data_IF_426771596121
#
_entry.id   IF_426771596121
#
_cell.length_a   1.000
_cell.length_b   1.000
_cell.length_c   1.000
_cell.angle_alpha   90.00
_cell.angle_beta   90.00
_cell.angle_gamma   90.00
#
_symmetry.space_group_name_H-M   'P 1'
#
loop_
_entity.id
_entity.type
_entity.pdbx_description
1 polymer ?
#
# COMPACT_ATOMS: atom_id res chain seq x y z
N UNK A 1 -17.54 -24.68 43.62
CA UNK A 1 -16.60 -25.41 42.94
C UNK A 1 -16.87 -24.17 41.52
N UNK A 2 -15.64 -23.86 41.30
CA UNK A 2 -15.11 -22.60 40.19
C UNK A 2 -14.83 -23.20 38.93
N UNK A 3 -16.24 -22.10 38.10
CA UNK A 3 -15.97 -23.47 37.12
C UNK A 3 -15.06 -22.89 35.86
N UNK A 4 -13.77 -23.90 35.92
CA UNK A 4 -12.15 -23.58 35.27
C UNK A 4 -12.87 -23.71 33.52
N UNK A 5 -13.83 -24.06 33.22
CA UNK A 5 -14.61 -24.07 31.83
C UNK A 5 -14.41 -22.56 30.90
N UNK A 6 -15.12 -21.30 32.04
CA UNK A 6 -14.94 -20.16 31.68
C UNK A 6 -13.46 -19.40 31.12
N UNK A 7 -12.63 -20.01 31.81
CA UNK A 7 -11.28 -19.48 32.18
C UNK A 7 -10.24 -19.54 30.97
N UNK A 8 -10.87 -21.03 30.21
CA UNK A 8 -9.85 -21.57 29.27
C UNK A 8 -10.50 -20.45 27.50
N UNK A 9 -11.79 -20.07 27.39
CA UNK A 9 -12.30 -20.14 26.27
C UNK A 9 -12.08 -18.25 26.41
N UNK A 10 -11.67 -17.91 27.62
CA UNK A 10 -11.09 -16.40 28.00
C UNK A 10 -9.57 -16.09 27.25
N UNK A 11 -8.55 -17.19 27.99
CA UNK A 11 -7.43 -17.34 27.17
C UNK A 11 -7.63 -17.39 25.45
N UNK A 12 -8.29 -18.46 24.88
CA UNK A 12 -8.19 -18.72 23.88
C UNK A 12 -8.80 -17.26 22.93
N UNK A 13 -9.65 -16.81 23.38
CA UNK A 13 -10.16 -15.80 22.29
C UNK A 13 -9.29 -14.78 22.69
N UNK A 14 -8.53 -14.36 23.67
CA UNK A 14 -7.16 -13.30 24.08
C UNK A 14 -6.37 -13.44 22.87
N UNK A 15 -6.14 -15.00 23.07
CA UNK A 15 -4.52 -15.38 21.70
C UNK A 15 -4.97 -15.35 20.56
N UNK A 16 -6.52 -15.57 19.83
CA UNK A 16 -6.74 -15.13 18.65
C UNK A 16 -6.97 -14.13 18.47
N UNK A 17 -7.11 -12.98 19.23
CA UNK A 17 -7.39 -11.31 19.24
C UNK A 17 -5.85 -10.81 18.98
N UNK A 18 -4.63 -11.60 19.73
CA UNK A 18 -3.47 -11.10 19.56
C UNK A 18 -2.99 -11.56 18.62
N UNK A 19 -3.09 -12.65 18.38
CA UNK A 19 -2.88 -13.16 16.79
C UNK A 19 -3.17 -12.35 15.72
N UNK A 20 -4.70 -11.66 15.62
CA UNK A 20 -4.64 -11.19 14.75
C UNK A 20 -4.63 -9.70 14.34
N UNK A 21 -4.29 -9.64 15.54
CA UNK A 21 -3.73 -7.82 15.59
C UNK A 21 -2.79 -7.16 15.14
N UNK A 22 -1.51 -8.90 15.69
CA UNK A 22 0.08 -8.96 15.58
C UNK A 22 0.00 -9.01 13.67
N UNK A 23 -0.92 -10.01 13.36
CA UNK A 23 -0.87 -9.97 11.86
C UNK A 23 -1.16 -8.86 10.80
N UNK A 24 -2.69 -8.09 11.58
CA UNK A 24 -2.76 -6.53 10.67
C UNK A 24 -1.79 -5.65 10.63
N UNK A 25 -0.76 -5.83 11.84
CA UNK A 25 0.31 -4.79 12.06
C UNK A 25 1.36 -4.98 11.43
N UNK A 26 1.49 -6.36 11.07
CA UNK A 26 2.83 -6.85 10.34
C UNK A 26 2.39 -6.59 8.68
N UNK A 27 1.47 -6.68 8.43
CA UNK A 27 0.97 -6.59 6.93
C UNK A 27 0.66 -4.89 6.88
N UNK A 28 0.68 -4.36 7.39
CA UNK A 28 0.35 -3.04 7.46
C UNK A 28 1.93 -2.75 7.60
N UNK A 29 2.81 -2.29 8.00
CA UNK A 29 4.23 -2.52 8.04
C UNK A 29 5.21 -2.74 6.74
N UNK A 30 4.75 -3.90 6.21
CA UNK A 30 5.00 -4.76 5.03
C UNK A 30 4.76 -3.36 3.88
N UNK A 31 3.64 -3.16 4.07
CA UNK A 31 3.26 -1.88 2.62
C UNK A 31 3.71 -0.80 2.85
N UNK A 32 3.82 -0.49 4.12
CA UNK A 32 5.03 1.31 4.53
C UNK A 32 6.02 1.00 3.92
N UNK A 33 6.91 -0.29 4.10
CA UNK A 33 8.32 -0.40 4.15
C UNK A 33 8.35 -0.40 2.27
N UNK A 34 7.12 -1.27 1.67
CA UNK A 34 7.40 -1.15 -0.01
C UNK A 34 7.52 0.21 -0.04
N UNK A 35 6.12 0.98 0.49
CA UNK A 35 6.13 2.34 -0.25
C UNK A 35 7.24 3.48 -0.08
N UNK A 36 8.15 3.10 1.55
CA UNK A 36 9.43 3.94 1.59
C UNK A 36 10.24 3.46 0.42
N UNK A 37 10.74 2.33 -0.12
CA UNK A 37 11.25 1.77 -0.99
C UNK A 37 11.21 2.35 -1.90
N UNK A 38 9.99 2.07 -3.10
CA UNK A 38 9.98 2.63 -3.82
C UNK A 38 10.23 4.30 -4.12
N UNK A 39 9.98 5.03 -2.67
CA UNK A 39 10.07 6.24 -3.22
C UNK A 39 11.42 6.91 -2.65
N UNK A 40 12.50 5.67 -2.06
CA UNK A 40 13.74 6.02 -1.98
C UNK A 40 14.74 5.60 -3.57
N UNK A 41 13.96 4.23 -4.01
CA UNK A 41 13.72 4.46 -5.87
C UNK A 41 13.95 5.74 -6.81
N UNK A 42 12.75 6.25 -6.25
CA UNK A 42 12.53 7.51 -7.35
C UNK A 42 13.03 8.39 -6.92
N UNK A 43 13.54 8.78 -5.70
CA UNK A 43 14.65 9.92 -4.89
C UNK A 43 16.13 9.53 -5.80
N UNK A 44 16.04 8.22 -5.89
CA UNK A 44 17.54 7.78 -6.58
C UNK A 44 17.93 8.05 -7.50
N UNK A 45 16.64 7.81 -8.35
CA UNK A 45 16.31 7.71 -10.06
C UNK A 45 17.08 9.88 -10.44
N UNK A 46 16.07 10.07 -9.87
CA UNK A 46 16.38 11.77 -10.16
C UNK A 46 17.98 12.06 -9.46
N UNK A 47 18.36 11.84 -8.31
CA UNK A 47 19.89 12.20 -7.94
C UNK A 47 20.84 11.71 -9.23
N UNK A 48 20.65 10.87 -9.85
CA UNK A 48 21.52 9.94 -11.00
C UNK A 48 21.03 10.64 -12.18
N UNK A 49 19.94 11.25 -12.29
CA UNK A 49 19.63 12.23 -13.06
C UNK A 49 20.38 13.59 -13.72
N UNK A 50 20.36 14.06 -12.15
CA UNK A 50 21.11 15.79 -12.06
C UNK A 50 22.44 15.36 -11.59
N UNK A 51 23.43 13.85 -11.66
CA UNK A 51 24.60 13.61 -11.28
C UNK A 51 25.16 13.38 -12.64
N UNK A 52 24.11 12.91 -13.69
CA UNK A 52 24.37 12.79 -14.82
C UNK A 52 24.47 14.10 -15.99
N UNK A 53 23.66 14.95 -16.18
CA UNK A 53 23.87 16.16 -16.03
C UNK A 53 25.27 16.49 -15.52
N UNK A 54 25.52 16.90 -14.77
CA UNK A 54 26.30 17.58 -14.12
C UNK A 54 27.96 16.86 -14.45
N UNK A 55 28.27 15.07 -14.80
CA UNK A 55 29.02 14.90 -15.16
C UNK A 55 29.14 14.68 -16.78
N UNK A 56 28.00 15.13 -17.59
CA UNK A 56 28.38 14.67 -19.03
C UNK A 56 28.19 13.73 -19.47
N UNK A 57 27.70 12.63 -18.78
CA UNK A 57 28.03 11.25 -19.01
C UNK A 57 26.54 10.64 -19.56
N UNK A 58 25.85 10.51 -20.86
CA UNK A 58 24.74 10.76 -21.55
C UNK A 58 24.05 8.76 -20.50
N UNK A 59 25.24 7.83 -20.32
CA UNK A 59 25.25 6.78 -19.91
C UNK A 59 24.08 6.66 -18.68
N UNK A 60 24.41 7.65 -17.83
CA UNK A 60 24.17 7.59 -16.59
C UNK A 60 23.02 8.05 -16.33
N UNK A 61 22.87 9.11 -17.31
CA UNK A 61 21.41 9.73 -17.52
C UNK A 61 20.26 9.02 -18.50
N UNK A 62 20.80 8.19 -19.38
CA UNK A 62 19.82 7.04 -19.76
C UNK A 62 19.55 5.86 -18.99
N UNK A 63 20.21 5.14 -18.17
CA UNK A 63 19.98 4.30 -16.91
C UNK A 63 19.28 5.14 -16.26
N UNK A 64 19.55 6.17 -15.49
CA UNK A 64 18.24 6.76 -14.99
C UNK A 64 17.03 6.92 -15.44
N UNK A 65 16.46 7.48 -16.83
CA UNK A 65 15.74 7.28 -17.16
C UNK A 65 14.57 5.88 -17.55
N UNK A 66 15.87 4.68 -17.52
CA UNK A 66 15.05 3.56 -17.49
C UNK A 66 14.14 3.49 -16.31
N UNK A 67 14.87 3.77 -15.18
CA UNK A 67 14.81 3.11 -13.64
C UNK A 67 13.42 4.26 -13.32
N UNK A 68 13.09 5.55 -13.72
CA UNK A 68 12.28 6.17 -13.80
C UNK A 68 10.88 6.12 -14.61
N UNK A 69 10.96 4.93 -15.75
CA UNK A 69 9.96 4.31 -16.80
C UNK A 69 9.73 3.12 -16.01
N UNK A 70 10.88 2.37 -15.41
CA UNK A 70 10.36 1.18 -14.27
C UNK A 70 9.52 1.74 -12.97
N UNK A 71 10.00 3.02 -12.38
CA UNK A 71 9.19 3.07 -11.28
C UNK A 71 7.05 3.35 -11.82
N UNK A 72 7.36 4.42 -12.98
CA UNK A 72 6.46 4.60 -13.62
C UNK A 72 5.26 3.53 -14.11
N UNK A 73 6.01 2.50 -14.18
CA UNK A 73 4.81 1.18 -14.50
C UNK A 73 5.03 0.56 -13.13
N UNK A 74 5.73 0.11 -12.58
CA UNK A 74 5.48 -0.94 -11.10
C UNK A 74 5.50 -0.07 -10.54
N UNK A 75 6.40 1.23 -9.77
CA UNK A 75 6.35 1.52 -8.91
C UNK A 75 4.68 2.54 -8.45
N UNK A 76 3.95 3.02 -9.82
CA UNK A 76 2.89 3.23 -9.50
C UNK A 76 1.59 2.38 -9.23
N UNK A 77 1.85 1.55 -9.43
CA UNK A 77 0.66 0.58 -9.28
C UNK A 77 1.26 -0.26 -7.49
N UNK A 78 2.26 -0.18 -7.09
CA UNK A 78 2.74 -0.16 -5.87
C UNK A 78 2.46 0.45 -5.06
N UNK A 79 2.56 1.69 -5.35
CA UNK A 79 2.21 3.09 -4.31
C UNK A 79 0.88 3.31 -4.14
N UNK A 80 -0.30 3.12 -5.52
CA UNK A 80 -1.49 3.86 -5.66
C UNK A 80 -2.46 2.74 -5.82
N UNK A 81 -2.24 1.04 -6.05
CA UNK A 81 -3.64 0.47 -6.32
C UNK A 81 -4.46 0.42 -4.59
N UNK A 82 -3.86 0.37 -3.58
CA UNK A 82 -4.41 0.55 -2.21
C UNK A 82 -5.29 1.89 -2.41
N UNK A 83 -5.25 2.72 -3.18
CA UNK A 83 -6.12 4.36 -3.38
C UNK A 83 -6.67 4.28 -3.86
N UNK A 84 -6.49 3.18 -5.45
CA UNK A 84 -7.25 3.10 -6.36
C UNK A 84 -8.57 2.47 -6.08
N UNK A 85 -8.36 1.00 -5.23
CA UNK A 85 -9.15 0.36 -4.62
C UNK A 85 -10.49 0.96 -3.68
N UNK A 86 -9.65 2.43 -2.84
CA UNK A 86 -10.91 3.13 -1.78
C UNK A 86 -11.06 4.05 -2.80
N UNK A 87 -11.33 4.31 -4.14
CA UNK A 87 -11.92 5.43 -4.86
C UNK A 87 -12.50 4.76 -5.54
N UNK A 88 -12.49 3.43 -5.77
CA UNK A 88 -13.42 2.38 -6.27
C UNK A 88 -14.64 2.48 -5.78
N UNK A 89 -14.31 1.74 -4.33
CA UNK A 89 -15.44 1.24 -3.46
C UNK A 89 -16.09 2.63 -3.20
N UNK A 90 -15.36 3.85 -3.00
CA UNK A 90 -16.52 4.98 -2.34
C UNK A 90 -17.28 4.90 -4.09
N UNK A 91 -16.47 5.18 -5.23
CA UNK A 91 -17.83 5.35 -6.40
C UNK A 91 -18.55 4.26 -6.38
N UNK A 92 -18.42 3.33 -6.22
CA UNK A 92 -19.35 2.13 -6.07
C UNK A 92 -20.83 2.64 -5.25
N UNK A 93 -20.31 2.82 -3.76
CA UNK A 93 -21.35 3.59 -2.94
C UNK A 93 -21.93 4.91 -3.67
N UNK A 94 -21.48 5.57 -4.08
CA UNK A 94 -22.21 6.78 -5.06
C UNK A 94 -23.52 5.96 -5.75
N UNK A 95 -22.52 5.07 -6.76
CA UNK A 95 -23.71 4.67 -7.44
C UNK A 95 -25.28 3.86 -7.27
N UNK A 96 -24.28 3.08 -5.82
CA UNK A 96 -25.58 2.09 -5.04
C UNK A 96 -26.46 3.57 -5.03
N UNK A 97 -26.02 4.51 -4.42
CA UNK A 97 -27.19 5.19 -3.80
C UNK A 97 -27.45 6.81 -4.83
N UNK A 98 -27.02 6.37 -6.18
CA UNK A 98 -27.47 7.38 -7.26
C UNK A 98 -29.28 6.35 -7.90
N UNK A 99 -28.54 5.42 -8.22
CA UNK A 99 -29.44 4.18 -8.82
C UNK A 99 -30.64 3.66 -7.66
N UNK A 100 -30.17 3.18 -6.61
CA UNK A 100 -31.08 3.48 -5.37
C UNK A 100 -32.12 4.63 -4.65
N UNK A 101 -32.06 5.70 -5.13
CA UNK A 101 -32.76 7.24 -5.12
C UNK A 101 -33.50 7.29 -6.82
N UNK A 102 -33.04 6.47 -7.36
CA UNK A 102 -33.87 6.39 -8.79
C UNK A 102 -35.12 5.56 -9.02
N UNK A 103 -35.76 4.44 -7.59
CA UNK A 103 -36.26 3.52 -7.68
C UNK A 103 -37.46 3.93 -6.94
N UNK A 104 -37.23 4.98 -6.79
CA UNK A 104 -38.40 5.81 -5.72
C UNK A 104 -39.11 7.31 -6.12
N UNK A 105 -38.97 6.65 -7.52
CA UNK A 105 -40.04 8.09 -8.65
C UNK A 105 -40.84 7.12 -9.26
#
# INVERSE_FOLDING_TARGET
MMDYRHINNAHHSHKSVEEGIVMENDESLSLLIQKCMWICLILLAAGLFVFSLLAQNVIYGAVSLVLALICEKCGYKALFAEFDLKIERKKELWRKRKYGIQSRK
#
